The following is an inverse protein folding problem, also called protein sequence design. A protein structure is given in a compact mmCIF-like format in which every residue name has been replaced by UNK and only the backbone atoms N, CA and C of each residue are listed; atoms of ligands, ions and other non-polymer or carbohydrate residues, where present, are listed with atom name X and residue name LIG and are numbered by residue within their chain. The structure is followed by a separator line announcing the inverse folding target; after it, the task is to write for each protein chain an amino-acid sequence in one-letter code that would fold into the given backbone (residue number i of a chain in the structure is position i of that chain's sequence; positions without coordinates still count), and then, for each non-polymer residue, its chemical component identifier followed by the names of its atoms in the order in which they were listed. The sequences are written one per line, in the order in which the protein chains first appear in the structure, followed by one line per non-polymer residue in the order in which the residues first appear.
data_IF_372819662722
#
_entry.id   IF_372819662722
#
_cell.length_a   1.000
_cell.length_b   1.000
_cell.length_c   1.000
_cell.angle_alpha   90.00
_cell.angle_beta   90.00
_cell.angle_gamma   90.00
#
_symmetry.space_group_name_H-M   'P 1'
#
loop_
_entity.id
_entity.type
_entity.pdbx_description
1 polymer ?
#
# COMPACT_ATOMS: atom_id res chain seq x y z
N UNK A 1 -20.18 -12.66 -7.79
CA UNK A 1 -19.63 -12.82 -6.60
C UNK A 1 -20.87 -12.36 -5.66
N UNK A 2 -21.00 -13.28 -4.69
CA UNK A 2 -22.11 -13.11 -3.41
C UNK A 2 -22.14 -11.87 -3.21
N UNK A 3 -22.90 -11.20 -3.02
CA UNK A 3 -22.99 -9.97 -2.21
C UNK A 3 -22.65 -9.90 -0.76
N UNK A 4 -22.15 -9.03 -0.34
CA UNK A 4 -21.31 -8.80 1.23
C UNK A 4 -22.64 -8.07 1.60
N UNK A 5 -22.59 -8.63 2.80
CA UNK A 5 -24.31 -8.73 3.94
C UNK A 5 -23.38 -7.53 4.86
N UNK A 6 -24.22 -7.05 5.80
CA UNK A 6 -24.07 -5.96 7.03
C UNK A 6 -23.12 -6.33 7.72
N UNK A 7 -22.92 -7.84 8.74
CA UNK A 7 -22.21 -8.13 9.10
C UNK A 7 -20.84 -8.41 8.39
N UNK A 8 -20.14 -8.56 7.24
CA UNK A 8 -19.44 -8.51 6.52
C UNK A 8 -18.92 -7.43 6.00
N UNK A 9 -19.50 -6.31 6.21
CA UNK A 9 -19.04 -4.65 6.05
C UNK A 9 -18.89 -4.61 7.42
N UNK A 10 -19.33 -4.93 8.65
CA UNK A 10 -18.91 -4.62 10.21
C UNK A 10 -17.42 -5.34 10.07
N UNK A 11 -17.40 -6.92 9.88
CA UNK A 11 -15.74 -7.10 10.02
C UNK A 11 -15.16 -6.49 9.00
N UNK A 12 -15.36 -6.04 7.87
CA UNK A 12 -14.00 -5.18 7.87
C UNK A 12 -13.86 -4.08 7.83
N UNK A 13 -14.94 -3.59 8.68
CA UNK A 13 -14.83 -2.03 9.28
C UNK A 13 -13.60 -2.03 10.13
N UNK A 14 -13.97 -3.25 10.99
CA UNK A 14 -13.21 -3.29 12.07
C UNK A 14 -11.59 -3.96 11.99
N UNK A 15 -11.45 -4.84 11.16
CA UNK A 15 -10.14 -5.17 10.11
C UNK A 15 -9.78 -3.95 9.88
N UNK A 16 -10.69 -3.53 9.01
CA UNK A 16 -9.56 -2.23 8.24
C UNK A 16 -8.98 -1.24 9.53
N UNK A 17 -9.61 -1.12 10.59
CA UNK A 17 -8.77 0.02 11.72
C UNK A 17 -7.62 -1.12 12.46
N UNK A 18 -8.16 -2.26 12.74
CA UNK A 18 -7.06 -2.93 14.02
C UNK A 18 -7.41 -4.41 13.10
N UNK A 19 -5.80 -4.83 11.92
CA UNK A 19 -6.15 -5.97 11.90
C UNK A 19 -5.39 -6.81 12.79
N UNK A 20 -5.07 -6.50 14.36
CA UNK A 20 -4.17 -7.23 15.56
C UNK A 20 -5.42 -8.34 15.97
N UNK A 21 -6.41 -7.56 16.34
CA UNK A 21 -7.49 -7.95 16.78
C UNK A 21 -8.15 -9.88 16.38
N UNK A 22 -8.07 -10.13 18.10
CA UNK A 22 -8.35 -11.92 17.67
C UNK A 22 -9.49 -12.11 17.22
N UNK A 23 -9.81 -13.51 16.59
CA UNK A 23 -11.04 -13.76 15.99
C UNK A 23 -11.99 -13.74 16.75
N UNK A 24 -12.02 -13.90 17.94
CA UNK A 24 -12.67 -14.54 19.25
C UNK A 24 -13.36 -12.85 19.73
N UNK A 25 -12.25 -12.09 20.07
CA UNK A 25 -13.15 -10.27 19.98
C UNK A 25 -13.43 -9.82 18.97
N UNK A 26 -13.07 -10.50 17.67
CA UNK A 26 -14.18 -9.64 16.28
C UNK A 26 -15.63 -10.37 16.74
N UNK A 27 -15.47 -11.41 16.84
CA UNK A 27 -16.36 -11.95 16.86
C UNK A 27 -17.92 -11.16 18.09
N UNK A 28 -16.97 -10.90 19.31
CA UNK A 28 -17.87 -10.27 20.35
C UNK A 28 -18.27 -9.31 19.77
N UNK A 29 -17.51 -8.55 19.07
CA UNK A 29 -17.95 -7.16 18.94
C UNK A 29 -19.17 -7.04 18.22
N UNK A 30 -19.09 -8.18 17.05
CA UNK A 30 -20.01 -7.86 16.22
C UNK A 30 -21.04 -8.63 16.66
N UNK A 31 -21.48 -9.46 17.54
CA UNK A 31 -22.37 -10.69 18.28
C UNK A 31 -22.67 -11.48 17.87
N UNK A 32 -21.43 -12.27 16.97
CA UNK A 32 -21.63 -13.51 16.39
C UNK A 32 -20.80 -14.93 16.86
N UNK A 33 -21.17 -16.08 16.36
CA UNK A 33 -20.31 -17.05 16.96
C UNK A 33 -18.94 -17.03 16.41
N UNK A 34 -18.02 -17.18 17.20
CA UNK A 34 -16.48 -17.49 16.85
C UNK A 34 -16.19 -17.94 15.24
N UNK A 35 -16.88 -19.18 15.53
CA UNK A 35 -16.82 -20.29 14.17
C UNK A 35 -17.45 -19.35 12.93
N UNK A 36 -19.02 -18.61 13.05
CA UNK A 36 -19.11 -17.98 12.00
C UNK A 36 -18.26 -16.52 11.82
N UNK A 37 -17.63 -16.04 12.53
CA UNK A 37 -16.71 -14.76 12.45
C UNK A 37 -15.49 -15.68 11.35
N UNK A 38 -15.04 -16.53 12.11
CA UNK A 38 -13.76 -17.16 10.64
C UNK A 38 -14.17 -17.73 9.80
N UNK A 39 -15.43 -18.39 9.33
CA UNK A 39 -15.87 -18.74 8.06
C UNK A 39 -15.77 -17.42 7.07
N UNK A 40 -16.82 -16.39 8.13
CA UNK A 40 -16.71 -15.05 6.56
C UNK A 40 -15.50 -14.49 6.17
N UNK A 41 -14.55 -14.20 7.32
CA UNK A 41 -13.07 -14.00 7.60
C UNK A 41 -12.08 -14.54 6.18
N UNK A 42 -12.51 -16.03 6.23
CA UNK A 42 -11.86 -16.88 5.32
C UNK A 42 -12.70 -17.02 3.88
N UNK A 43 -13.69 -16.53 4.03
CA UNK A 43 -14.81 -16.63 2.77
C UNK A 43 -14.08 -15.37 1.88
N UNK A 44 -13.74 -14.22 3.10
CA UNK A 44 -13.48 -12.98 2.14
C UNK A 44 -11.96 -12.86 1.76
N UNK A 45 -11.06 -13.71 2.28
CA UNK A 45 -9.66 -14.18 1.94
C UNK A 45 -9.97 -14.62 0.69
N UNK A 46 -10.64 -15.91 0.82
CA UNK A 46 -10.85 -16.74 -0.32
C UNK A 46 -11.10 -16.21 -2.16
N UNK A 47 -11.73 -14.87 -1.80
CA UNK A 47 -12.17 -13.62 -2.63
C UNK A 47 -11.43 -12.94 -2.82
N UNK A 48 -10.62 -12.97 -2.39
CA UNK A 48 -9.85 -11.34 -2.66
C UNK A 48 -9.98 -9.99 -2.01
N UNK A 49 -11.18 -10.01 -0.74
CA UNK A 49 -11.67 -8.98 -0.27
C UNK A 49 -11.01 -8.43 0.22
N UNK A 50 -10.21 -9.33 1.04
CA UNK A 50 -9.09 -9.41 2.28
C UNK A 50 -8.03 -9.71 1.66
N UNK A 51 -7.27 -8.77 1.20
CA UNK A 51 -5.77 -9.17 0.43
C UNK A 51 -4.84 -9.45 0.95
N UNK A 52 -4.42 -9.29 2.55
CA UNK A 52 -3.79 -9.21 3.33
C UNK A 52 -3.72 -8.28 4.79
N UNK A 53 -3.03 -8.37 5.86
CA UNK A 53 -2.57 -7.37 6.52
C UNK A 53 -1.40 -7.04 6.92
N UNK A 54 -0.96 -5.73 7.19
CA UNK A 54 0.47 -5.39 6.90
C UNK A 54 0.60 -4.35 8.13
N UNK A 55 1.72 -4.40 9.51
CA UNK A 55 2.42 -4.25 10.33
C UNK A 55 2.52 -2.21 9.44
N UNK A 56 1.70 -1.73 10.13
CA UNK A 56 2.35 -0.01 10.16
C UNK A 56 3.69 0.16 10.86
N UNK A 57 4.68 0.14 10.19
CA UNK A 57 6.12 0.65 10.99
C UNK A 57 6.79 2.18 10.98
N UNK A 58 7.02 2.76 12.12
CA UNK A 58 7.47 3.82 12.37
C UNK A 58 9.34 3.62 11.92
N UNK A 59 9.11 4.11 10.24
CA UNK A 59 10.66 3.72 9.70
C UNK A 59 11.89 4.79 10.59
N UNK A 60 11.20 6.41 11.30
CA UNK A 60 12.28 6.88 11.84
C UNK A 60 12.91 6.08 13.04
N UNK A 61 12.29 5.27 13.55
CA UNK A 61 12.48 3.74 14.59
C UNK A 61 13.68 2.79 14.48
N UNK A 62 13.83 2.72 13.01
CA UNK A 62 14.72 1.94 12.55
C UNK A 62 15.62 2.57 11.89
N UNK A 63 15.89 4.06 11.26
CA UNK A 63 16.83 4.48 10.92
C UNK A 63 16.07 5.17 9.45
N UNK A 64 15.29 4.46 9.06
CA UNK A 64 14.42 5.47 7.71
C UNK A 64 14.07 6.79 8.45
N UNK A 65 15.15 8.04 8.33
CA UNK A 65 14.86 9.27 8.53
C UNK A 65 14.12 10.41 7.69
N UNK A 66 14.25 9.95 6.41
CA UNK A 66 13.78 11.08 4.97
C UNK A 66 12.63 9.94 4.33
N UNK A 67 11.09 10.02 4.51
CA UNK A 67 10.17 9.80 3.41
C UNK A 67 10.32 10.71 2.43
N UNK A 68 10.07 10.05 1.48
CA UNK A 68 10.43 10.75 -0.14
C UNK A 68 9.22 9.99 -1.00
N UNK A 69 8.47 10.97 -1.51
CA UNK A 69 7.64 10.88 -2.86
C UNK A 69 8.11 10.72 -4.28
N UNK A 70 8.80 10.01 -5.14
CA UNK A 70 9.50 10.47 -6.70
C UNK A 70 8.13 9.90 -7.99
N UNK A 71 7.52 10.91 -8.19
CA UNK A 71 7.17 10.93 -9.60
C UNK A 71 7.35 10.43 -10.66
N UNK A 72 7.29 9.68 -11.36
CA UNK A 72 8.34 9.09 -12.70
C UNK A 72 7.00 9.06 -13.82
N UNK A 73 7.71 9.52 -14.72
CA UNK A 73 7.44 9.39 -16.32
C UNK A 73 8.32 8.58 -17.20
N UNK A 74 7.78 7.81 -17.62
CA UNK A 74 8.90 6.88 -18.57
C UNK A 74 8.32 7.47 -20.70
N UNK A 75 9.32 6.96 -20.62
CA UNK A 75 9.65 7.00 -22.06
C UNK A 75 10.22 6.27 -22.93
N UNK A 76 10.33 5.27 -23.56
CA UNK A 76 8.98 5.18 -24.15
C UNK A 76 8.22 4.12 -23.62
N UNK A 77 6.76 4.51 -23.20
CA UNK A 77 5.72 3.35 -22.65
C UNK A 77 5.74 2.45 -23.16
N UNK A 78 5.52 1.62 -22.39
CA UNK A 78 5.08 -0.55 -22.98
C UNK A 78 4.84 -0.54 -21.91
N UNK A 79 3.56 -1.94 -21.62
CA UNK A 79 3.24 -2.53 -21.03
C UNK A 79 4.20 -3.12 -20.09
N UNK A 80 5.54 -3.83 -20.82
CA UNK A 80 6.62 -4.27 -20.98
C UNK A 80 7.54 -4.14 -19.81
N UNK A 81 8.01 -2.28 -20.06
CA UNK A 81 8.59 -1.39 -19.15
C UNK A 81 7.99 -1.18 -18.06
N UNK A 82 6.83 -0.65 -18.34
CA UNK A 82 6.28 -0.14 -16.92
C UNK A 82 6.43 -1.99 -15.89
N UNK A 83 5.57 -2.91 -16.40
CA UNK A 83 5.48 -4.06 -15.36
C UNK A 83 7.30 -4.60 -15.23
N UNK A 84 8.33 -4.56 -15.57
CA UNK A 84 9.61 -4.54 -15.32
C UNK A 84 10.03 -3.62 -14.09
N UNK A 85 9.59 -1.98 -14.98
CA UNK A 85 10.13 -1.09 -13.43
C UNK A 85 9.81 -1.69 -12.24
N UNK A 86 8.07 -1.96 -12.19
CA UNK A 86 7.79 -2.26 -11.08
C UNK A 86 8.13 -3.41 -10.48
N UNK A 87 8.49 -4.35 -10.94
CA UNK A 87 8.84 -5.64 -10.32
C UNK A 87 10.12 -5.45 -10.09
N UNK A 88 11.13 -4.85 -10.81
CA UNK A 88 12.25 -4.33 -10.11
C UNK A 88 12.92 -3.49 -9.01
N UNK A 89 11.60 -2.30 -8.49
CA UNK A 89 11.40 -1.43 -7.59
C UNK A 89 10.79 -2.17 -6.22
N UNK A 90 10.16 -2.86 -6.56
CA UNK A 90 9.74 -3.72 -5.33
C UNK A 90 10.55 -4.56 -4.80
N UNK A 91 11.93 -4.76 -5.28
CA UNK A 91 12.79 -5.73 -4.89
C UNK A 91 13.54 -4.40 -3.67
N UNK A 92 13.60 -3.43 -4.24
CA UNK A 92 14.98 -2.74 -3.33
C UNK A 92 13.88 -1.73 -1.81
N UNK A 93 15.50 -2.18 -0.95
CA UNK A 93 14.52 -2.35 0.71
C UNK A 93 13.60 -0.78 0.95
N UNK A 94 14.47 0.20 0.15
CA UNK A 94 14.25 1.79 0.10
C UNK A 94 13.11 1.73 -0.31
N UNK A 95 12.19 0.98 -1.04
CA UNK A 95 10.83 1.25 -1.20
C UNK A 95 10.03 0.62 -0.31
N UNK A 96 8.72 1.80 -0.23
CA UNK A 96 7.66 1.36 1.07
C UNK A 96 6.64 1.23 0.20
N UNK A 97 6.01 2.16 -1.10
CA UNK A 97 4.80 1.68 -2.28
C UNK A 97 5.45 1.95 -3.15
N UNK A 98 4.43 1.80 -3.98
CA UNK A 98 4.64 1.65 -5.60
C UNK A 98 3.04 1.91 -5.91
N UNK A 99 2.73 3.48 -6.73
CA UNK A 99 1.27 3.47 -7.06
C UNK A 99 1.53 3.73 -9.10
N UNK A 100 1.18 3.07 -9.63
CA UNK A 100 0.84 3.36 -11.09
C UNK A 100 -0.20 3.87 -11.11
N UNK A 101 0.05 5.07 -12.26
CA UNK A 101 -0.95 6.23 -12.34
C UNK A 101 -1.51 6.36 -13.38
N UNK A 102 -2.87 6.89 -13.23
CA UNK A 102 -3.55 7.23 -15.31
C UNK A 102 -2.88 8.87 -14.77
N UNK A 103 -2.28 9.67 -15.82
CA UNK A 103 -2.25 10.94 -15.80
C UNK A 103 -0.65 11.94 -16.45
N UNK A 104 -0.22 12.75 -15.71
CA UNK A 104 0.75 13.21 -15.79
C UNK A 104 1.72 12.44 -15.86
N UNK A 105 1.75 11.55 -14.90
CA UNK A 105 3.35 10.63 -14.07
C UNK A 105 2.66 9.01 -14.51
N UNK A 106 3.43 8.05 -14.75
CA UNK A 106 3.26 6.89 -14.81
C UNK A 106 3.55 6.46 -13.31
N UNK A 107 4.15 6.60 -13.00
CA UNK A 107 4.66 6.26 -11.31
C UNK A 107 4.64 6.92 -10.44
N UNK A 108 4.08 6.65 -8.90
CA UNK A 108 4.65 7.39 -7.58
C UNK A 108 5.70 6.04 -6.83
N UNK A 109 6.42 6.58 -6.22
CA UNK A 109 6.58 5.90 -5.74
C UNK A 109 7.10 6.43 -4.23
N UNK A 110 6.56 5.85 -2.85
CA UNK A 110 7.23 6.10 -2.02
C UNK A 110 8.31 5.17 -1.60
N UNK A 111 9.29 5.97 -0.79
CA UNK A 111 10.71 5.58 0.08
C UNK A 111 10.67 6.03 1.00
N UNK A 112 11.71 5.34 1.67
CA UNK A 112 12.23 5.86 3.10
C UNK A 112 13.73 5.58 3.40
N UNK A 113 14.42 6.49 3.47
CA UNK A 113 15.85 6.10 3.27
C UNK A 113 16.36 6.69 4.63
N UNK A 114 18.15 6.41 4.88
CA UNK A 114 18.57 7.54 5.97
C UNK A 114 18.89 8.57 5.68
N UNK A 115 19.47 9.04 4.88
CA UNK A 115 19.47 10.53 4.58
C UNK A 115 19.61 11.20 3.53
N UNK A 116 19.78 12.50 3.43
CA UNK A 116 19.56 12.82 1.78
C UNK A 116 20.86 12.77 0.97
N UNK A 117 21.58 12.13 1.14
CA UNK A 117 22.85 11.87 0.83
C UNK A 117 22.26 10.48 -0.01
N UNK A 118 21.32 9.73 1.05
CA UNK A 118 21.12 8.25 0.62
C UNK A 118 20.31 8.91 -0.61
N UNK A 119 19.19 9.16 0.37
CA UNK A 119 18.03 9.59 -1.25
C UNK A 119 18.64 10.31 -2.50
N UNK A 120 19.13 10.71 -2.80
CA UNK A 120 19.74 11.60 -3.54
C UNK A 120 21.15 9.93 -4.51
N UNK A 121 21.74 9.28 -3.59
CA UNK A 121 22.11 8.07 -4.52
C UNK A 121 21.37 6.75 -5.02
N UNK A 122 20.40 7.13 -4.26
CA UNK A 122 19.04 5.96 -4.53
C UNK A 122 18.25 6.85 -5.74
N UNK A 123 17.92 7.75 -5.47
CA UNK A 123 16.78 7.96 -6.70
C UNK A 123 17.82 8.65 -7.93
N UNK A 124 18.91 8.73 -8.29
CA UNK A 124 20.00 8.41 -9.33
C UNK A 124 20.40 7.02 -9.43
N UNK A 125 20.92 6.39 -9.08
CA UNK A 125 21.13 4.52 -9.33
C UNK A 125 19.51 3.87 -9.76
N UNK A 126 18.84 3.87 -8.47
CA UNK A 126 17.38 2.97 -8.94
C UNK A 126 16.29 3.93 -9.81
N UNK A 127 16.39 5.37 -9.83
CA UNK A 127 15.59 5.19 -10.91
C UNK A 127 16.03 6.26 -12.30
N UNK A 128 16.69 7.65 -11.84
CA UNK A 128 16.89 8.33 -12.63
C UNK A 128 17.87 8.11 -13.90
N UNK A 129 18.71 6.77 -13.82
CA UNK A 129 19.64 5.92 -14.53
C UNK A 129 19.45 5.21 -15.39
N UNK A 130 17.81 4.94 -15.03
CA UNK A 130 17.17 3.86 -16.17
C UNK A 130 16.86 4.99 -17.47
N UNK A 131 16.96 4.30 -18.41
CA UNK A 131 16.86 4.65 -20.11
C UNK A 131 15.55 4.74 -20.28
N UNK A 132 14.92 4.21 -20.02
CA UNK A 132 12.98 4.21 -20.00
C UNK A 132 12.80 5.39 -19.41
N UNK A 133 13.57 6.26 -18.09
CA UNK A 133 12.90 7.12 -17.27
C UNK A 133 12.87 8.32 -18.33
N UNK A 134 11.96 9.23 -18.22
CA UNK A 134 12.24 10.39 -19.01
C UNK A 134 12.38 11.38 -18.05
N UNK A 135 11.65 12.04 -17.25
CA UNK A 135 11.52 12.53 -16.01
C UNK A 135 11.13 11.92 -14.11
N UNK A 136 11.72 12.42 -13.68
CA UNK A 136 11.88 12.27 -12.02
C UNK A 136 11.64 13.37 -11.96
N UNK A 137 10.65 13.53 -10.12
CA UNK A 137 10.40 14.61 -9.44
C UNK A 137 9.99 14.29 -7.79
N UNK A 138 11.03 14.63 -7.46
CA UNK A 138 11.26 13.81 -5.80
C UNK A 138 10.91 15.54 -4.76
N UNK A 139 9.47 14.51 -4.28
CA UNK A 139 8.87 15.43 -2.96
C UNK A 139 9.18 14.77 -1.64
N UNK A 140 9.90 15.58 -0.68
CA UNK A 140 9.96 14.82 0.59
C UNK A 140 8.36 15.04 0.88
N UNK A 141 8.27 13.33 2.28
CA UNK A 141 7.10 13.42 2.93
C UNK A 141 7.84 14.27 4.50
N UNK A 142 6.74 15.28 4.91
CA UNK A 142 6.84 15.61 6.02
C UNK A 142 5.67 14.82 6.79
N UNK A 143 4.37 13.85 6.47
CA UNK A 143 3.71 13.33 7.36
C UNK A 143 2.89 12.45 6.46
N UNK A 144 2.49 11.34 6.86
CA UNK A 144 1.66 10.29 6.49
C UNK A 144 1.02 9.88 7.69
N UNK A 145 -0.93 10.26 6.96
CA UNK A 145 -1.55 9.82 7.87
C UNK A 145 -2.38 9.02 7.34
N UNK A 146 -2.74 7.67 7.57
CA UNK A 146 -3.56 6.48 7.06
C UNK A 146 -5.45 7.21 8.30
N UNK A 147 -6.41 7.14 6.57
CA UNK A 147 -7.35 6.71 7.36
C UNK A 147 -8.04 5.50 8.21
N UNK A 148 -8.51 5.61 9.51
CA UNK A 148 -9.14 4.30 9.83
C UNK A 148 -10.59 4.32 9.66
N UNK A 149 -11.25 4.96 8.58
CA UNK A 149 -12.39 5.20 8.08
C UNK A 149 -12.71 3.88 6.77
N UNK A 150 -12.96 3.22 7.07
CA UNK A 150 -13.55 1.99 5.60
C UNK A 150 -14.22 2.56 4.52
N UNK A 151 -13.77 3.14 3.14
CA UNK A 151 -14.74 3.62 2.18
C UNK A 151 -16.08 2.55 2.05
N UNK A 152 -17.24 3.87 1.76
CA UNK A 152 -18.11 2.92 1.82
C UNK A 152 -18.48 3.23 -0.15
N UNK A 153 -18.83 2.29 -0.33
CA UNK A 153 -19.09 2.08 -1.87
C UNK A 153 -20.68 1.86 -2.14
N UNK A 154 -21.72 2.19 -1.18
CA UNK A 154 -23.02 1.45 -1.73
C UNK A 154 -23.85 3.04 -1.86
N UNK A 155 -24.28 2.66 -2.93
CA UNK A 155 -25.31 4.17 -3.65
C UNK A 155 -26.30 4.02 -2.43
N UNK A 156 -26.40 5.80 -2.02
CA UNK A 156 -27.51 5.75 -1.47
C UNK A 156 -29.12 5.56 -1.84
#
# INVERSE_FOLDING_TARGET
MKKLDDIDLKILTILYKDADITNKELAAQIGIAPSTCLERVKRMKSHGIIKGAFVDINFKNIGGNIEAIAAIRLQPYSEQIVNRLRDDLLQLPEIVSLYHMGGSYDYFIHMSVKDSEHLRKFVFNAVTSREEVQTVETSLVFEHSRSGVLPNFEDE
#
